data_IF_554034413076
#
_entry.id   IF_554034413076
#
_cell.length_a   1.000
_cell.length_b   1.000
_cell.length_c   1.000
_cell.angle_alpha   90.00
_cell.angle_beta   90.00
_cell.angle_gamma   90.00
#
_symmetry.space_group_name_H-M   'P 1'
#
loop_
_entity.id
_entity.type
_entity.pdbx_description
1 polymer ?
#
# COMPACT_ATOMS: atom_id res chain seq x y z
N UNK A 1 18.80 4.06 -18.51
CA UNK A 1 17.64 5.20 -17.82
C UNK A 1 17.09 5.03 -16.37
N UNK A 2 17.30 6.05 -15.69
CA UNK A 2 16.35 5.26 -14.46
C UNK A 2 14.89 5.71 -14.30
N UNK A 3 14.62 6.36 -14.92
CA UNK A 3 13.01 6.55 -15.17
C UNK A 3 13.09 7.36 -16.62
N UNK A 4 11.87 7.00 -16.66
CA UNK A 4 11.24 7.18 -18.38
C UNK A 4 10.85 8.73 -18.53
N UNK A 5 11.96 9.56 -17.66
CA UNK A 5 11.20 10.74 -17.69
C UNK A 5 9.79 11.24 -16.97
N UNK A 6 8.96 10.45 -16.55
CA UNK A 6 7.93 10.52 -15.67
C UNK A 6 7.80 11.11 -14.18
N UNK A 7 8.19 9.90 -13.66
CA UNK A 7 8.61 10.41 -11.63
C UNK A 7 9.34 9.34 -11.24
N UNK A 8 10.30 9.98 -10.33
CA UNK A 8 10.76 8.98 -9.19
C UNK A 8 10.09 8.21 -8.08
N UNK A 9 9.54 7.02 -8.19
CA UNK A 9 8.59 6.52 -6.78
C UNK A 9 9.16 7.07 -5.84
N UNK A 10 8.03 6.65 -4.69
CA UNK A 10 8.64 6.72 -3.32
C UNK A 10 7.78 5.66 -2.83
N UNK A 11 6.70 5.35 -3.28
CA UNK A 11 5.92 4.24 -2.40
C UNK A 11 5.63 2.66 -3.08
N UNK A 12 6.23 1.81 -2.52
CA UNK A 12 6.39 0.22 -2.73
C UNK A 12 4.98 -0.40 -2.02
N UNK A 13 4.61 -0.92 -2.72
CA UNK A 13 3.40 -1.49 -1.79
C UNK A 13 3.59 -3.38 -1.84
N UNK A 14 4.14 -3.82 -0.57
CA UNK A 14 4.11 -5.24 -1.28
C UNK A 14 3.01 -6.55 -0.98
N UNK A 15 2.73 -7.66 -1.45
CA UNK A 15 2.50 -8.62 -0.42
C UNK A 15 3.58 -8.75 1.02
N UNK A 16 2.27 -9.37 2.11
CA UNK A 16 2.52 -9.84 3.39
C UNK A 16 3.70 -10.33 3.58
N UNK A 17 3.34 -11.49 2.52
CA UNK A 17 4.72 -12.75 2.54
C UNK A 17 5.96 -12.35 1.85
N UNK A 18 6.10 -11.52 1.25
CA UNK A 18 7.55 -11.06 0.91
C UNK A 18 8.15 -9.81 1.74
N UNK A 19 6.95 -8.95 2.06
CA UNK A 19 7.69 -7.81 2.96
C UNK A 19 8.00 -8.25 4.64
N UNK A 20 7.12 -9.15 5.00
CA UNK A 20 7.88 -10.33 6.14
C UNK A 20 9.05 -11.03 5.45
N UNK A 21 9.31 -11.26 4.41
CA UNK A 21 10.50 -12.10 4.11
C UNK A 21 12.21 -11.12 3.94
N UNK A 22 11.24 -9.95 3.83
CA UNK A 22 12.25 -8.86 3.79
C UNK A 22 13.16 -8.48 5.07
N UNK A 23 11.68 -8.46 6.12
CA UNK A 23 11.93 -7.89 7.24
C UNK A 23 12.58 -9.23 8.38
N UNK A 24 12.58 -10.44 7.81
CA UNK A 24 13.14 -11.63 8.67
C UNK A 24 14.49 -11.97 7.60
N UNK A 25 14.61 -11.37 7.11
CA UNK A 25 16.32 -11.75 6.29
C UNK A 25 17.65 -10.94 6.64
N UNK A 26 18.41 -11.19 7.59
CA UNK A 26 19.52 -10.60 7.54
C UNK A 26 20.35 -10.54 6.70
N UNK A 27 21.33 -9.43 6.67
CA UNK A 27 22.04 -9.30 5.54
C UNK A 27 23.39 -9.05 6.23
N UNK A 28 24.37 -10.14 6.35
CA UNK A 28 25.37 -10.11 6.76
C UNK A 28 26.46 -9.60 6.33
N UNK A 29 26.74 -8.06 6.05
CA UNK A 29 27.68 -7.30 5.44
C UNK A 29 28.88 -7.53 6.68
N UNK A 30 30.08 -8.35 6.14
CA UNK A 30 31.40 -8.53 6.73
C UNK A 30 31.94 -7.84 7.66
N UNK A 31 30.72 -7.45 8.62
CA UNK A 31 31.56 -6.58 9.95
C UNK A 31 29.84 -6.99 11.01
N UNK A 32 29.52 -7.71 11.81
CA UNK A 32 29.25 -8.05 12.54
C UNK A 32 28.05 -7.20 13.02
N UNK A 33 27.25 -6.71 12.33
CA UNK A 33 26.14 -5.83 12.29
C UNK A 33 24.63 -5.90 11.79
N UNK A 34 24.18 -7.42 12.55
CA UNK A 34 22.95 -8.31 11.91
C UNK A 34 21.65 -6.86 11.30
N UNK A 35 21.70 -6.36 10.60
CA UNK A 35 20.41 -5.84 9.98
C UNK A 35 19.44 -6.49 9.17
N UNK A 36 18.65 -5.90 9.32
CA UNK A 36 17.65 -6.95 8.62
C UNK A 36 17.19 -5.90 6.84
N UNK A 37 17.37 -6.81 6.08
CA UNK A 37 17.16 -6.05 4.66
C UNK A 37 16.20 -5.13 4.12
N UNK A 38 15.44 -4.80 4.84
CA UNK A 38 13.97 -4.19 5.07
C UNK A 38 14.72 -2.96 5.75
N UNK A 39 15.97 -2.65 6.83
CA UNK A 39 16.11 -1.94 7.39
C UNK A 39 17.17 -1.43 6.70
N UNK A 40 18.13 -2.34 5.96
CA UNK A 40 18.99 -1.78 5.09
C UNK A 40 18.44 -0.88 4.12
N UNK A 41 17.20 -1.01 3.41
CA UNK A 41 16.40 -0.87 2.34
C UNK A 41 15.91 1.06 3.01
N UNK A 42 15.78 1.08 4.06
CA UNK A 42 14.89 2.25 4.39
C UNK A 42 16.12 3.26 4.84
N UNK A 43 17.61 2.97 5.37
CA UNK A 43 18.18 3.58 5.86
C UNK A 43 18.76 4.15 4.54
N UNK A 44 19.26 3.63 3.42
CA UNK A 44 19.78 3.84 1.94
C UNK A 44 18.82 4.99 1.15
N UNK A 45 17.59 4.26 1.60
CA UNK A 45 16.22 5.28 0.80
C UNK A 45 15.01 5.99 1.55
N UNK A 46 15.63 6.74 2.43
CA UNK A 46 14.86 7.42 3.27
C UNK A 46 13.36 7.84 2.59
N UNK A 47 13.55 8.46 1.47
CA UNK A 47 12.26 9.09 0.63
C UNK A 47 11.33 8.08 0.12
N UNK A 48 11.46 6.86 -0.03
CA UNK A 48 10.78 5.63 -0.21
C UNK A 48 10.49 4.77 1.33
N UNK A 49 8.99 4.64 0.36
CA UNK A 49 8.10 4.14 2.01
C UNK A 49 7.85 2.62 1.39
N UNK A 50 7.76 1.55 2.20
CA UNK A 50 7.59 0.01 1.91
C UNK A 50 6.93 -0.10 2.96
N UNK A 51 5.43 -0.44 2.27
CA UNK A 51 4.02 -0.82 2.78
C UNK A 51 3.70 -1.96 2.61
N UNK A 52 2.96 -2.94 3.27
CA UNK A 52 2.48 -4.19 2.84
C UNK A 52 1.00 -3.94 2.65
N UNK A 53 0.17 -4.81 1.88
CA UNK A 53 -1.36 -4.89 1.35
C UNK A 53 -1.30 -6.41 1.08
N UNK A 54 -2.48 -6.82 1.55
CA UNK A 54 -3.15 -8.42 1.54
C UNK A 54 -3.64 -8.40 -0.32
N UNK A 55 -4.27 -7.49 -0.58
CA UNK A 55 -5.00 -7.54 -2.04
C UNK A 55 -3.84 -7.52 -3.02
N UNK A 56 -2.88 -7.73 -2.89
CA UNK A 56 -1.59 -7.89 -3.78
C UNK A 56 -1.25 -9.32 -3.87
N UNK A 57 -1.74 -9.97 -3.13
CA UNK A 57 -1.56 -11.53 -3.26
C UNK A 57 -2.17 -12.21 -4.16
N UNK A 58 -1.40 -12.99 -5.19
CA UNK A 58 -2.30 -14.07 -6.54
C UNK A 58 -3.08 -12.54 -7.76
N UNK A 59 -2.62 -11.26 -7.27
CA UNK A 59 -2.77 -10.41 -8.15
C UNK A 59 -2.21 -10.22 -9.65
N UNK A 60 -1.07 -10.89 -9.58
CA UNK A 60 -0.72 -10.70 -10.68
C UNK A 60 -1.30 -11.89 -12.31
N UNK A 61 -0.07 -11.40 -12.84
CA UNK A 61 -0.58 -12.77 -14.29
C UNK A 61 -0.36 -13.93 -13.88
N UNK A 62 -1.25 -15.11 -14.22
CA UNK A 62 -1.08 -16.37 -13.82
C UNK A 62 -1.45 -17.16 -12.22
N UNK A 63 -1.47 -15.65 -11.18
CA UNK A 63 -2.39 -16.05 -10.41
C UNK A 63 -0.88 -15.47 -9.32
N UNK A 64 0.35 -15.38 -9.78
CA UNK A 64 1.63 -14.65 -9.18
C UNK A 64 1.32 -13.57 -8.63
N UNK A 65 2.39 -13.45 -6.95
CA UNK A 65 1.76 -12.26 -6.20
C UNK A 65 2.55 -10.79 -7.18
N UNK A 66 2.09 -10.03 -7.03
CA UNK A 66 2.08 -8.71 -7.20
C UNK A 66 2.46 -7.36 -6.35
N UNK A 67 3.47 -6.62 -6.96
CA UNK A 67 3.73 -5.64 -6.56
C UNK A 67 3.75 -4.27 -7.37
N UNK A 68 3.30 -3.40 -6.24
CA UNK A 68 2.83 -2.07 -7.24
C UNK A 68 3.82 -1.14 -6.66
N UNK A 69 4.03 -0.55 -7.84
CA UNK A 69 5.17 0.82 -7.25
C UNK A 69 4.65 2.47 -7.82
N UNK A 70 4.29 3.42 -7.04
CA UNK A 70 4.41 4.64 -7.56
C UNK A 70 4.50 5.81 -6.72
N UNK A 71 4.39 6.68 -7.41
CA UNK A 71 4.02 8.12 -6.59
C UNK A 71 3.29 8.38 -5.63
N UNK A 72 3.14 8.43 -4.57
CA UNK A 72 2.13 9.15 -3.47
C UNK A 72 2.21 10.86 -3.54
N UNK A 73 1.20 11.02 -4.22
CA UNK A 73 1.16 12.46 -4.61
C UNK A 73 -0.16 12.93 -4.84
N UNK A 74 -0.59 13.69 -4.28
CA UNK A 74 -2.06 13.75 -4.40
C UNK A 74 -2.80 14.54 -6.14
N UNK A 75 -1.47 14.82 -6.37
CA UNK A 75 -1.64 14.93 -7.79
C UNK A 75 -1.55 13.88 -9.10
N UNK A 76 -1.15 12.76 -8.70
CA UNK A 76 -0.74 11.90 -9.57
C UNK A 76 -1.94 10.26 -8.81
N UNK A 77 -2.12 10.70 -7.58
CA UNK A 77 -3.10 9.49 -7.34
C UNK A 77 -4.10 10.10 -6.17
N UNK A 78 -5.44 10.57 -6.10
CA UNK A 78 -6.32 11.11 -5.48
C UNK A 78 -7.30 10.35 -5.13
N UNK A 79 -7.55 9.80 -3.79
CA UNK A 79 -8.63 9.19 -2.98
C UNK A 79 -9.49 10.08 -2.92
N UNK A 80 -10.82 10.16 -3.64
CA UNK A 80 -12.16 10.80 -3.10
C UNK A 80 -13.16 10.61 -2.02
N UNK A 81 -12.78 10.79 -0.96
CA UNK A 81 -13.69 10.66 0.16
C UNK A 81 -14.64 12.26 0.63
N UNK A 82 -15.86 11.38 -0.22
CA UNK A 82 -17.33 12.61 -0.19
C UNK A 82 -17.94 12.29 1.00
N UNK A 83 -18.29 11.31 1.77
CA UNK A 83 -18.93 11.30 2.74
C UNK A 83 -18.19 10.42 3.99
N UNK A 84 -17.23 11.11 5.05
CA UNK A 84 -17.09 10.10 5.38
C UNK A 84 -17.72 8.84 6.42
N UNK A 85 -17.31 8.35 6.88
CA UNK A 85 -17.95 7.05 7.52
C UNK A 85 -18.70 7.60 8.81
N UNK A 86 -20.24 8.02 8.79
CA UNK A 86 -20.85 8.74 9.95
C UNK A 86 -21.69 7.38 10.50
N UNK A 87 -22.08 7.53 11.83
CA UNK A 87 -22.75 6.67 12.56
C UNK A 87 -24.28 7.84 12.69
N UNK A 88 -25.49 7.11 12.69
CA UNK A 88 -26.40 7.79 12.85
C UNK A 88 -27.09 7.31 13.95
N UNK A 89 -28.09 8.18 15.03
CA UNK A 89 -28.96 7.82 16.14
C UNK A 89 -29.14 6.60 15.90
N UNK A 90 -29.17 5.97 17.11
CA UNK A 90 -29.09 4.13 16.94
C UNK A 90 -31.03 4.21 16.62
N UNK A 91 -31.13 3.36 15.99
CA UNK A 91 -33.04 2.88 15.65
C UNK A 91 -33.04 1.73 16.76
N UNK A 92 -33.69 1.96 17.61
CA UNK A 92 -34.07 0.87 18.71
C UNK A 92 -35.31 0.15 18.47
N UNK A 93 -35.07 -0.72 18.26
CA UNK A 93 -36.37 -1.60 17.50
C UNK A 93 -36.95 -2.31 18.55
N UNK A 94 -36.51 -2.75 19.59
CA UNK A 94 -36.88 -3.17 20.44
C UNK A 94 -36.28 -2.83 21.84
N UNK A 95 -36.65 -2.94 23.15
CA UNK A 95 -36.03 -2.89 24.29
C UNK A 95 -34.59 -3.25 24.58
N UNK A 96 -34.17 -4.14 24.27
CA UNK A 96 -33.07 -4.68 24.46
C UNK A 96 -32.06 -4.82 23.16
N UNK A 97 -32.62 -4.56 21.75
CA UNK A 97 -31.99 -4.21 20.87
C UNK A 97 -31.74 -3.26 20.15
N UNK A 98 -30.82 -2.64 19.69
CA UNK A 98 -30.19 -1.60 19.10
C UNK A 98 -29.57 -1.65 17.70
N UNK A 99 -29.86 -0.92 16.76
CA UNK A 99 -29.13 -1.21 15.50
C UNK A 99 -28.60 0.38 15.00
N UNK A 100 -27.29 0.18 14.94
CA UNK A 100 -26.89 1.33 14.43
C UNK A 100 -26.22 2.06 13.16
N UNK A 101 -27.12 2.48 12.70
CA UNK A 101 -27.20 2.99 11.42
C UNK A 101 -25.60 3.80 10.61
N UNK A 102 -24.44 3.07 9.79
CA UNK A 102 -23.62 3.72 8.87
C UNK A 102 -24.06 4.17 7.72
N UNK A 103 -23.52 5.29 7.63
CA UNK A 103 -24.06 5.92 6.07
C UNK A 103 -22.19 6.25 5.42
N UNK A 104 -21.81 5.74 4.52
CA UNK A 104 -20.11 5.91 3.67
C UNK A 104 -20.23 6.21 2.31
N UNK A 105 -20.19 7.31 1.66
CA UNK A 105 -19.95 7.29 0.49
C UNK A 105 -18.60 8.20 -0.27
N UNK A 106 -17.95 6.85 -0.65
CA UNK A 106 -16.78 7.54 -1.72
C UNK A 106 -16.22 7.23 -3.12
N UNK A 107 -16.16 8.23 -3.72
CA UNK A 107 -16.15 8.38 -5.06
C UNK A 107 -15.05 7.74 -5.70
N UNK A 108 -13.85 6.69 -5.08
CA UNK A 108 -13.03 5.88 -5.74
C UNK A 108 -11.86 6.67 -5.71
N UNK A 109 -10.49 5.56 -6.16
CA UNK A 109 -9.36 6.28 -6.39
C UNK A 109 -9.28 6.49 -7.81
N UNK A 110 -8.60 7.91 -8.33
CA UNK A 110 -8.42 8.03 -9.67
C UNK A 110 -6.83 8.43 -9.62
N UNK A 111 -6.67 7.84 -10.86
CA UNK A 111 -5.30 8.07 -11.25
C UNK A 111 -4.89 8.50 -12.49
N UNK A 112 -4.30 10.01 -11.81
CA UNK A 112 -4.08 11.10 -13.05
C UNK A 112 -3.38 11.09 -14.15
N UNK A 113 -2.45 10.49 -13.25
CA UNK A 113 -0.66 10.18 -14.34
C UNK A 113 -0.59 8.69 -14.26
N UNK A 114 -1.55 7.88 -15.01
CA UNK A 114 -1.20 6.42 -14.82
C UNK A 114 0.36 5.78 -14.77
N UNK A 115 1.10 6.57 -15.52
CA UNK A 115 2.46 6.51 -15.91
C UNK A 115 3.32 6.58 -15.19
N UNK A 116 3.15 6.72 -13.90
CA UNK A 116 3.72 7.16 -12.47
C UNK A 116 3.47 5.91 -11.88
N UNK A 117 2.94 5.20 -11.97
CA UNK A 117 2.80 3.74 -11.49
C UNK A 117 2.74 2.84 -12.15
N UNK A 118 3.78 1.52 -11.76
CA UNK A 118 4.46 0.32 -12.05
C UNK A 118 4.05 -0.66 -11.55
N UNK A 119 3.25 -1.86 -11.98
CA UNK A 119 2.92 -2.98 -11.15
C UNK A 119 4.32 -4.31 -11.95
N UNK A 120 4.64 -4.80 -10.78
CA UNK A 120 5.80 -5.84 -11.36
C UNK A 120 5.01 -7.19 -10.56
N UNK A 121 4.89 -8.42 -11.45
CA UNK A 121 4.40 -9.24 -11.28
C UNK A 121 5.63 -10.77 -10.93
N UNK A 122 5.73 -11.42 -9.48
CA UNK A 122 6.39 -12.54 -9.75
C UNK A 122 7.28 -12.03 -8.75
N UNK A 123 6.99 -11.49 -7.59
CA UNK A 123 7.97 -10.99 -6.77
C UNK A 123 7.96 -12.12 -5.16
#
# INVERSE_FOLDING_TARGET
>A
DNTLTVHRPNAFVLPPAQFQLLARTLLSTQNASNVTLLQFLRTNFPDITFEDDILLKGAGVAGADRMAVYKKEIRIVKGHDVMPLRFLAPATADNVNFKVPAILRTGGTEWRIPKAGHYVDGV
#
